data_IF_498772687460
#
_entry.id   IF_498772687460
#
_cell.length_a   1.000
_cell.length_b   1.000
_cell.length_c   1.000
_cell.angle_alpha   90.00
_cell.angle_beta   90.00
_cell.angle_gamma   90.00
#
_symmetry.space_group_name_H-M   'P 1'
#
loop_
_entity.id
_entity.type
_entity.pdbx_description
1 polymer ?
#
# COMPACT_ATOMS: atom_id res chain seq x y z
N UNK A 1 -49.17 1.60 -2.06
CA UNK A 1 -48.55 2.00 -0.81
C UNK A 1 -47.46 2.27 -0.43
N UNK A 2 -45.98 2.69 -0.49
CA UNK A 2 -44.50 2.69 -0.45
C UNK A 2 -44.69 2.91 0.89
N UNK A 3 -43.39 1.87 1.71
CA UNK A 3 -43.15 2.26 2.91
C UNK A 3 -41.82 3.34 3.15
N UNK A 4 -41.70 4.48 3.82
CA UNK A 4 -40.85 5.55 4.10
C UNK A 4 -39.43 4.99 4.55
N UNK A 5 -38.59 5.79 3.81
CA UNK A 5 -36.87 5.90 4.73
C UNK A 5 -36.99 6.13 6.11
N UNK A 6 -37.22 5.21 7.17
CA UNK A 6 -37.06 5.68 7.91
C UNK A 6 -35.76 5.82 8.71
N UNK A 7 -35.13 6.97 8.76
CA UNK A 7 -34.03 7.05 9.85
C UNK A 7 -33.00 6.08 10.72
N UNK A 8 -32.34 5.87 10.10
CA UNK A 8 -30.97 5.26 10.73
C UNK A 8 -29.78 6.12 10.98
N UNK A 9 -30.04 6.75 11.29
CA UNK A 9 -28.61 7.71 12.37
C UNK A 9 -27.63 6.62 12.92
N UNK A 10 -26.83 5.97 11.97
CA UNK A 10 -25.72 5.44 12.98
C UNK A 10 -24.38 6.19 14.07
N UNK A 11 -24.77 6.16 14.58
CA UNK A 11 -23.94 6.77 15.50
C UNK A 11 -22.14 6.56 15.46
N UNK A 12 -21.38 7.88 14.96
CA UNK A 12 -20.39 7.52 14.50
C UNK A 12 -19.43 7.19 15.77
N UNK A 13 -18.44 6.61 15.96
CA UNK A 13 -17.45 5.96 16.69
C UNK A 13 -16.69 7.41 16.87
N UNK A 14 -16.36 7.98 17.95
CA UNK A 14 -15.41 8.99 18.72
C UNK A 14 -14.09 8.77 18.24
N UNK A 15 -13.51 9.90 17.05
CA UNK A 15 -12.60 9.60 16.21
C UNK A 15 -11.39 9.49 18.06
N UNK A 16 -10.70 8.84 16.90
CA UNK A 16 -9.43 8.50 17.75
C UNK A 16 -8.15 9.43 17.95
N UNK A 17 -7.89 9.86 18.61
CA UNK A 17 -6.75 10.72 18.84
C UNK A 17 -5.68 10.57 18.33
N UNK A 18 -5.06 10.80 17.21
CA UNK A 18 -3.07 10.40 17.19
C UNK A 18 -2.54 10.65 18.25
N UNK A 19 -1.74 9.64 18.82
CA UNK A 19 -0.96 10.28 20.15
C UNK A 19 -0.13 10.04 18.94
N UNK A 20 0.38 11.08 18.48
CA UNK A 20 2.11 11.28 17.16
C UNK A 20 2.35 11.56 18.51
N UNK A 21 3.66 10.95 19.09
CA UNK A 21 5.28 11.55 19.45
C UNK A 21 5.81 11.39 18.05
N UNK A 22 5.85 12.54 17.66
CA UNK A 22 6.74 13.10 16.48
C UNK A 22 7.87 12.96 17.60
N UNK A 23 9.00 12.19 16.97
CA UNK A 23 10.41 11.95 17.53
C UNK A 23 11.10 12.54 16.55
N UNK A 24 11.64 13.86 17.12
CA UNK A 24 12.28 15.47 16.41
C UNK A 24 13.83 13.87 16.00
N UNK A 25 13.94 13.82 14.98
CA UNK A 25 14.90 13.60 15.07
C UNK A 25 16.74 14.43 15.13
N UNK A 26 17.22 13.78 15.94
CA UNK A 26 18.77 14.51 16.34
C UNK A 26 19.24 14.55 14.93
N UNK A 27 19.34 16.10 14.35
CA UNK A 27 19.92 16.86 13.37
C UNK A 27 21.61 15.87 13.56
N UNK A 28 21.65 15.13 12.36
CA UNK A 28 23.21 14.54 12.73
C UNK A 28 24.09 15.53 12.62
N UNK A 29 24.80 15.24 13.73
CA UNK A 29 26.12 16.35 14.35
C UNK A 29 27.17 15.69 13.41
N UNK A 30 28.10 16.07 12.30
CA UNK A 30 28.98 16.05 11.27
C UNK A 30 29.66 14.98 12.31
N UNK A 31 29.76 13.65 11.36
CA UNK A 31 30.53 12.83 11.58
C UNK A 31 32.13 12.94 11.62
N UNK A 32 32.88 13.34 12.69
CA UNK A 32 34.44 13.17 12.68
C UNK A 32 34.91 11.92 12.43
N UNK A 33 35.60 11.33 11.28
CA UNK A 33 35.80 9.92 10.97
C UNK A 33 37.12 9.47 11.22
N UNK A 34 37.27 10.08 13.01
CA UNK A 34 38.44 9.68 13.94
C UNK A 34 37.80 9.07 14.88
N UNK A 35 37.45 7.42 15.01
CA UNK A 35 37.62 6.55 16.34
C UNK A 35 36.71 6.52 16.48
N UNK A 36 36.07 5.08 16.04
CA UNK A 36 34.62 4.20 16.62
C UNK A 36 35.33 3.45 17.53
N UNK A 37 35.34 4.38 18.40
CA UNK A 37 35.05 3.28 20.01
C UNK A 37 34.31 3.07 20.30
N UNK A 38 33.88 2.21 20.18
CA UNK A 38 32.25 1.48 20.70
C UNK A 38 32.16 1.99 22.00
N UNK A 39 30.99 2.90 22.59
CA UNK A 39 30.72 3.76 23.68
C UNK A 39 29.83 2.76 24.68
N UNK A 40 30.87 2.12 25.70
CA UNK A 40 30.32 1.21 26.68
C UNK A 40 29.66 1.95 27.27
N UNK A 41 27.77 1.49 27.76
CA UNK A 41 27.24 2.23 28.34
C UNK A 41 26.72 1.15 29.20
N UNK A 42 26.97 1.73 30.35
CA UNK A 42 26.72 -0.02 32.06
C UNK A 42 25.24 -0.28 31.76
N UNK A 43 24.87 -1.30 31.28
CA UNK A 43 23.60 -1.94 31.66
C UNK A 43 22.58 -1.33 32.70
N UNK A 44 23.24 -1.04 33.77
CA UNK A 44 22.28 -0.23 34.50
C UNK A 44 21.25 0.80 34.05
N UNK A 45 21.96 1.32 33.10
CA UNK A 45 21.56 2.70 32.46
C UNK A 45 20.46 2.66 31.59
N UNK A 46 20.24 1.31 30.91
CA UNK A 46 19.41 0.98 30.07
C UNK A 46 18.28 0.95 31.02
N UNK A 47 17.24 1.48 30.26
CA UNK A 47 15.85 1.32 31.00
C UNK A 47 15.29 -0.17 31.15
N UNK A 48 15.37 -1.25 31.69
CA UNK A 48 14.99 -2.05 32.08
C UNK A 48 13.15 -2.63 31.44
N UNK A 49 12.87 -2.02 30.98
CA UNK A 49 11.41 -1.83 30.18
C UNK A 49 11.62 -1.78 28.25
N UNK A 50 12.69 -2.22 27.90
CA UNK A 50 12.23 -2.62 26.92
C UNK A 50 11.85 -3.94 26.47
N UNK A 51 10.69 -4.02 26.07
CA UNK A 51 9.81 -5.51 25.89
C UNK A 51 10.47 -5.80 24.16
N UNK A 52 11.82 -6.90 24.40
CA UNK A 52 11.71 -7.02 23.11
C UNK A 52 10.57 -7.64 22.26
N UNK A 53 10.07 -6.62 21.27
CA UNK A 53 9.26 -7.50 20.31
C UNK A 53 9.61 -8.84 19.73
N UNK A 54 8.70 -9.73 19.70
CA UNK A 54 9.29 -11.09 18.81
C UNK A 54 9.30 -10.54 17.31
N UNK A 55 10.48 -11.65 16.69
CA UNK A 55 10.72 -11.67 15.62
C UNK A 55 9.11 -11.19 14.69
N UNK A 56 9.04 -10.75 13.29
CA UNK A 56 7.81 -10.63 12.96
C UNK A 56 7.14 -11.90 12.11
N UNK A 57 6.13 -12.69 12.18
CA UNK A 57 6.02 -13.45 11.18
C UNK A 57 6.49 -13.89 9.93
N UNK A 58 7.14 -14.69 9.19
CA UNK A 58 7.56 -14.67 8.07
C UNK A 58 6.52 -14.77 7.29
N UNK A 59 5.55 -13.80 6.44
CA UNK A 59 5.10 -13.69 5.54
C UNK A 59 5.43 -15.09 4.22
N UNK A 60 4.51 -15.85 4.21
CA UNK A 60 4.45 -16.97 3.32
C UNK A 60 3.85 -16.36 1.56
N UNK A 61 5.13 -16.11 1.14
CA UNK A 61 4.58 -15.53 -0.27
C UNK A 61 3.89 -16.23 -1.15
N UNK A 62 3.83 -17.66 -0.59
CA UNK A 62 2.89 -18.58 -1.34
C UNK A 62 1.37 -18.20 -2.34
N UNK A 63 0.76 -17.42 -1.55
CA UNK A 63 -0.55 -16.93 -1.46
C UNK A 63 -0.84 -15.31 -1.83
N UNK A 64 -0.16 -15.11 -3.27
CA UNK A 64 -0.42 -13.72 -3.54
C UNK A 64 -1.70 -13.25 -3.27
N UNK A 65 -2.50 -12.18 -2.86
CA UNK A 65 -3.72 -11.55 -2.44
C UNK A 65 -4.45 -11.64 -4.07
N UNK A 66 -5.64 -11.77 -4.37
CA UNK A 66 -6.40 -11.04 -5.82
C UNK A 66 -5.83 -9.75 -6.25
N UNK A 67 -5.42 -9.90 -7.67
CA UNK A 67 -5.14 -8.76 -8.03
C UNK A 67 -6.42 -7.66 -8.18
N UNK A 68 -6.62 -6.10 -8.24
CA UNK A 68 -8.03 -5.42 -7.85
C UNK A 68 -8.44 -5.61 -9.43
N UNK A 69 -7.88 -5.87 -10.59
CA UNK A 69 -8.17 -5.70 -11.61
C UNK A 69 -9.13 -7.54 -11.64
N UNK A 70 -8.58 -8.58 -11.51
CA UNK A 70 -8.84 -9.92 -10.92
C UNK A 70 -10.51 -10.04 -10.18
N UNK A 71 -10.64 -8.76 -9.17
CA UNK A 71 -11.68 -8.75 -8.14
C UNK A 71 -12.34 -7.74 -8.91
N UNK A 72 -12.01 -7.01 -10.05
CA UNK A 72 -13.36 -6.36 -10.69
C UNK A 72 -13.95 -7.04 -11.84
N UNK A 73 -12.99 -7.93 -12.29
CA UNK A 73 -13.95 -8.95 -13.55
C UNK A 73 -14.28 -9.80 -12.67
N UNK A 74 -14.26 -10.78 -12.08
CA UNK A 74 -14.85 -11.81 -11.22
C UNK A 74 -16.43 -10.74 -10.54
N UNK A 75 -16.60 -9.44 -10.68
CA UNK A 75 -17.58 -8.82 -9.84
C UNK A 75 -19.02 -8.09 -11.51
N UNK A 76 -17.92 -8.10 -12.45
CA UNK A 76 -17.97 -7.73 -13.87
C UNK A 76 -18.80 -9.04 -14.33
N UNK A 77 -18.40 -10.08 -14.21
CA UNK A 77 -19.05 -11.53 -14.39
C UNK A 77 -20.37 -11.78 -13.40
N UNK A 78 -20.03 -11.64 -12.27
CA UNK A 78 -21.57 -11.64 -11.26
C UNK A 78 -22.41 -11.32 -12.00
N UNK A 79 -22.66 -9.66 -11.67
CA UNK A 79 -23.33 -8.40 -12.05
C UNK A 79 -24.10 -8.67 -13.54
N UNK A 80 -23.16 -9.13 -14.51
CA UNK A 80 -23.80 -8.82 -15.65
C UNK A 80 -24.12 -7.76 -16.52
N UNK A 81 -25.85 -7.76 -16.47
CA UNK A 81 -26.15 -6.59 -17.17
C UNK A 81 -26.31 -5.06 -15.90
N UNK A 82 -25.92 -5.61 -14.87
CA UNK A 82 -26.25 -4.41 -14.06
C UNK A 82 -24.82 -4.32 -13.84
N UNK A 83 -23.53 -4.32 -14.29
CA UNK A 83 -22.53 -3.92 -14.28
C UNK A 83 -22.86 -2.27 -14.64
N UNK A 84 -22.05 -1.15 -14.23
CA UNK A 84 -22.04 0.01 -14.40
C UNK A 84 -21.57 0.25 -16.18
N UNK A 85 -22.05 0.96 -17.42
CA UNK A 85 -21.47 1.07 -18.19
C UNK A 85 -20.00 2.09 -18.03
N UNK A 86 -20.05 2.66 -17.43
CA UNK A 86 -19.11 3.62 -17.39
C UNK A 86 -18.09 3.08 -16.67
N UNK A 87 -17.34 1.76 -16.12
CA UNK A 87 -16.32 1.05 -16.08
C UNK A 87 -15.98 0.20 -16.91
N UNK A 88 -14.99 0.32 -17.79
CA UNK A 88 -13.89 -0.66 -18.60
C UNK A 88 -13.15 -1.22 -17.92
N UNK A 89 -12.91 -2.32 -17.80
CA UNK A 89 -11.70 -3.42 -17.12
C UNK A 89 -11.01 -3.35 -18.75
N UNK A 90 -9.88 -2.91 -18.97
CA UNK A 90 -9.21 -2.98 -19.46
C UNK A 90 -7.47 -4.08 -19.92
N UNK A 91 -7.21 -5.05 -20.38
CA UNK A 91 -6.74 -6.09 -20.32
C UNK A 91 -5.61 -5.80 -19.85
N UNK A 92 -4.53 -6.32 -19.04
CA UNK A 92 -2.90 -5.97 -18.41
C UNK A 92 -1.96 -6.47 -20.06
N UNK A 93 -1.29 -5.35 -20.37
CA UNK A 93 -0.60 -5.07 -21.89
C UNK A 93 0.63 -6.09 -21.53
N UNK A 94 1.16 -7.21 -22.04
CA UNK A 94 1.66 -8.18 -21.67
C UNK A 94 3.15 -7.58 -22.66
N UNK A 95 4.00 -8.09 -22.62
CA UNK A 95 5.47 -8.30 -23.43
C UNK A 95 5.37 -8.41 -24.90
N UNK A 96 4.18 -9.57 -24.82
CA UNK A 96 3.50 -10.12 -26.39
C UNK A 96 3.02 -9.68 -27.66
N UNK A 97 2.77 -8.69 -26.73
CA UNK A 97 1.30 -8.04 -27.38
C UNK A 97 2.59 -6.78 -28.15
N UNK A 98 3.64 -6.21 -27.12
CA UNK A 98 4.90 -5.35 -28.04
C UNK A 98 5.15 -6.32 -29.04
N UNK A 99 5.67 -7.28 -29.40
CA UNK A 99 6.36 -8.26 -29.86
C UNK A 99 6.26 -7.76 -31.72
N UNK A 100 5.53 -7.57 -31.98
CA UNK A 100 4.96 -7.05 -33.41
C UNK A 100 5.79 -5.33 -33.85
N UNK A 101 5.48 -4.75 -32.60
CA UNK A 101 5.95 -3.58 -33.19
C UNK A 101 7.38 -3.17 -32.96
N UNK A 102 7.61 -2.08 -33.98
CA UNK A 102 9.05 -1.53 -34.50
C UNK A 102 9.22 -1.10 -32.99
N UNK A 103 10.38 -1.54 -32.55
CA UNK A 103 11.25 -0.74 -31.55
C UNK A 103 11.17 -0.13 -31.28
N UNK A 104 11.46 1.13 -32.53
CA UNK A 104 11.31 2.82 -32.21
C UNK A 104 9.74 3.49 -31.97
N UNK A 105 8.88 3.01 -31.63
CA UNK A 105 7.23 2.81 -31.86
C UNK A 105 7.02 2.85 -30.48
N UNK A 106 7.53 1.48 -29.94
CA UNK A 106 7.23 1.10 -28.60
C UNK A 106 7.67 2.18 -27.70
N UNK A 107 8.42 2.74 -27.68
CA UNK A 107 8.65 3.67 -26.37
C UNK A 107 7.40 4.80 -26.49
N UNK A 108 7.54 5.32 -27.77
CA UNK A 108 6.19 6.36 -27.83
C UNK A 108 5.13 5.85 -27.38
N UNK A 109 4.58 4.35 -28.10
CA UNK A 109 3.04 3.79 -27.57
C UNK A 109 2.93 3.78 -25.73
N UNK A 110 3.90 3.24 -25.29
CA UNK A 110 4.26 3.35 -23.88
C UNK A 110 3.98 4.40 -23.28
N UNK A 111 4.57 5.85 -23.53
CA UNK A 111 4.26 7.09 -22.93
C UNK A 111 2.88 7.23 -23.42
N UNK A 112 1.98 7.22 -24.74
CA UNK A 112 0.84 7.24 -24.58
C UNK A 112 -0.05 6.50 -23.25
N UNK A 113 0.67 5.44 -23.04
CA UNK A 113 -0.30 4.59 -22.57
C UNK A 113 -0.60 4.95 -20.82
N UNK A 114 0.33 5.88 -20.73
CA UNK A 114 0.11 6.30 -19.14
C UNK A 114 0.29 7.82 -19.08
N UNK A 115 -1.26 8.19 -18.87
CA UNK A 115 -1.76 9.03 -18.69
C UNK A 115 -0.61 9.86 -17.74
N UNK A 116 -0.62 11.16 -18.28
CA UNK A 116 0.09 12.02 -17.19
C UNK A 116 -1.06 12.85 -16.25
#
# INVERSE_FOLDING_TARGET
MRPSAACMVRKLSKPLKPNMQIFARPTATQADPQSAIPRIVPREKLARRTSILPAPVPRNHEIKPPTLIETLMARKLALGDKWPPNLRIEPVISRETWAPVQKGLRSKLKKMLREE
#
